data_IF_513463199653
#
_entry.id   IF_513463199653
#
_cell.length_a   1.000
_cell.length_b   1.000
_cell.length_c   1.000
_cell.angle_alpha   90.00
_cell.angle_beta   90.00
_cell.angle_gamma   90.00
#
_symmetry.space_group_name_H-M   'P 1'
#
loop_
_entity.id
_entity.type
_entity.pdbx_description
1 polymer ?
#
# COMPACT_ATOMS: atom_id res chain seq x y z
N UNK A 1 5.49 1.98 -32.40
CA UNK A 1 6.04 2.48 -31.31
C UNK A 1 4.79 3.61 -30.26
N UNK A 2 4.19 4.38 -30.61
CA UNK A 2 3.02 4.95 -29.90
C UNK A 2 2.11 3.96 -29.26
N UNK A 3 1.70 2.67 -29.90
CA UNK A 3 0.78 2.04 -29.79
C UNK A 3 1.22 0.97 -28.37
N UNK A 4 2.92 0.42 -28.80
CA UNK A 4 3.84 -0.01 -27.60
C UNK A 4 3.91 0.38 -26.64
N UNK A 5 4.24 1.86 -26.45
CA UNK A 5 4.23 2.74 -25.44
C UNK A 5 3.07 3.13 -24.58
N UNK A 6 1.68 3.21 -24.97
CA UNK A 6 0.48 3.40 -24.63
C UNK A 6 0.50 1.84 -23.66
N UNK A 7 0.79 0.61 -24.47
CA UNK A 7 0.52 -0.69 -23.83
C UNK A 7 1.30 -0.96 -22.63
N UNK A 8 2.27 0.26 -22.40
CA UNK A 8 3.33 0.09 -21.37
C UNK A 8 2.69 0.74 -20.41
N UNK A 9 2.36 2.00 -20.68
CA UNK A 9 1.98 3.27 -19.92
C UNK A 9 0.32 2.30 -18.89
N UNK A 10 -0.16 2.08 -20.05
CA UNK A 10 -1.37 1.28 -18.91
C UNK A 10 -1.16 0.38 -18.38
N UNK A 11 -0.32 -0.72 -18.93
CA UNK A 11 0.04 -1.84 -17.73
C UNK A 11 1.14 -1.41 -16.61
N UNK A 12 1.81 -0.67 -16.62
CA UNK A 12 2.29 0.17 -15.18
C UNK A 12 1.34 0.78 -14.68
N UNK A 13 0.52 1.24 -14.94
CA UNK A 13 -0.67 2.00 -13.99
C UNK A 13 -1.58 1.17 -13.57
N UNK A 14 -1.98 -0.47 -13.84
CA UNK A 14 -2.34 -1.14 -13.75
C UNK A 14 -1.65 -2.13 -12.65
N UNK A 15 -0.51 -1.75 -12.94
CA UNK A 15 0.60 -2.66 -11.46
C UNK A 15 0.66 -1.82 -11.03
N UNK A 16 0.89 -0.47 -10.83
CA UNK A 16 0.78 0.86 -9.63
C UNK A 16 -0.56 0.23 -8.77
N UNK A 17 -1.74 0.57 -9.29
CA UNK A 17 -2.70 0.16 -8.45
C UNK A 17 -2.22 -0.93 -7.64
N UNK A 18 -2.12 -2.14 -8.08
CA UNK A 18 -2.21 -3.39 -7.92
C UNK A 18 -1.01 -3.71 -6.66
N UNK A 19 0.01 -2.92 -7.28
CA UNK A 19 1.06 -2.80 -5.82
C UNK A 19 0.36 -2.20 -4.80
N UNK A 20 -0.61 -0.82 -4.92
CA UNK A 20 -0.38 -0.47 -3.37
C UNK A 20 -2.06 -0.31 -2.71
N UNK A 21 -3.14 -1.31 -3.96
CA UNK A 21 -4.08 -2.19 -3.45
C UNK A 21 -3.67 -3.32 -2.95
N UNK A 22 -3.21 -3.68 -1.38
CA UNK A 22 -3.13 -5.06 -1.15
C UNK A 22 -4.49 -5.59 0.00
N UNK A 23 -4.09 -6.77 0.91
CA UNK A 23 -5.14 -7.06 1.61
C UNK A 23 -5.45 -5.99 2.85
N UNK A 24 -4.81 -5.32 2.69
CA UNK A 24 -5.01 -4.57 4.08
C UNK A 24 -5.20 -3.71 3.85
N UNK A 25 -5.72 -3.04 2.35
CA UNK A 25 -6.15 -2.23 1.77
C UNK A 25 -8.32 -2.39 1.66
N UNK A 26 -8.43 -3.61 1.78
CA UNK A 26 -9.93 -4.10 1.55
C UNK A 26 -10.45 -3.47 3.00
N UNK A 27 -9.99 -3.46 4.05
CA UNK A 27 -10.55 -3.27 5.53
C UNK A 27 -10.51 -1.87 5.59
N UNK A 28 -9.91 -0.79 5.13
CA UNK A 28 -9.67 0.49 5.62
C UNK A 28 -11.21 1.34 5.24
N UNK A 29 -10.90 1.25 3.95
CA UNK A 29 -11.70 2.11 3.24
C UNK A 29 -13.52 1.48 3.39
N UNK A 30 -13.80 0.20 3.95
CA UNK A 30 -15.35 -0.41 4.42
C UNK A 30 -15.26 0.35 5.82
N UNK A 31 -14.07 0.55 6.85
CA UNK A 31 -14.38 1.12 7.77
C UNK A 31 -14.77 2.92 7.81
N UNK A 32 -14.14 3.54 6.95
CA UNK A 32 -14.27 4.63 6.22
C UNK A 32 -15.77 4.92 5.68
N UNK A 33 -16.43 3.31 5.29
CA UNK A 33 -17.63 3.59 4.89
C UNK A 33 -18.54 3.65 6.19
N UNK A 34 -18.20 2.92 7.45
CA UNK A 34 -19.04 2.66 8.91
C UNK A 34 -19.48 4.60 8.87
N UNK A 35 -18.56 5.65 9.20
CA UNK A 35 -19.29 6.80 9.24
C UNK A 35 -20.34 7.38 8.80
N UNK A 36 -21.22 6.51 7.60
CA UNK A 36 -22.74 6.57 8.03
C UNK A 36 -23.27 7.75 7.03
N UNK A 37 -24.00 8.45 7.91
CA UNK A 37 -24.33 9.47 7.39
C UNK A 37 -23.46 10.96 6.92
N UNK A 38 -22.28 10.66 7.27
CA UNK A 38 -20.99 11.74 6.89
C UNK A 38 -20.01 11.02 5.67
N UNK A 39 -20.94 10.11 4.70
CA UNK A 39 -19.69 9.46 4.13
C UNK A 39 -18.92 10.29 3.02
N UNK A 40 -19.42 11.33 2.45
CA UNK A 40 -18.78 12.23 2.00
C UNK A 40 -17.04 12.44 2.40
N UNK A 41 -17.70 13.44 3.56
CA UNK A 41 -16.78 13.65 4.69
C UNK A 41 -15.65 12.69 4.66
N UNK A 42 -16.52 11.37 5.07
CA UNK A 42 -15.13 10.34 5.42
C UNK A 42 -13.99 10.02 4.35
N UNK A 43 -14.65 9.69 3.29
CA UNK A 43 -14.39 9.17 2.20
C UNK A 43 -13.45 10.26 1.49
N UNK A 44 -13.80 11.85 1.62
CA UNK A 44 -12.41 12.56 1.46
C UNK A 44 -11.50 12.59 2.21
N UNK A 45 -11.60 12.42 3.65
CA UNK A 45 -10.61 12.11 4.11
C UNK A 45 -9.35 10.89 3.91
N UNK A 46 -10.14 10.01 3.95
CA UNK A 46 -9.45 8.41 3.79
C UNK A 46 -8.56 8.75 2.54
N UNK A 47 -9.69 9.18 1.35
CA UNK A 47 -9.01 9.84 0.02
C UNK A 47 -7.93 10.38 0.35
N UNK A 48 -7.44 11.85 0.87
CA UNK A 48 -6.68 12.18 1.25
C UNK A 48 -5.27 11.67 1.63
N UNK A 49 -4.93 10.75 2.52
CA UNK A 49 -4.34 10.32 3.01
C UNK A 49 -4.10 9.01 2.20
N UNK A 50 -4.68 8.36 1.54
CA UNK A 50 -4.78 6.87 0.87
C UNK A 50 -4.13 6.70 -0.25
N UNK A 51 -4.51 7.91 -1.38
CA UNK A 51 -4.56 8.07 -2.90
C UNK A 51 -3.43 9.49 -2.95
N UNK A 52 -4.36 10.69 -2.55
CA UNK A 52 -3.47 11.81 -2.65
C UNK A 52 -1.89 12.24 -2.25
N UNK A 53 -2.14 11.94 -1.18
CA UNK A 53 -0.36 11.43 -0.50
C UNK A 53 0.09 10.71 -1.74
N UNK A 54 -0.03 9.29 -1.16
CA UNK A 54 1.28 8.39 -2.46
C UNK A 54 1.52 8.92 -3.51
N UNK A 55 0.21 9.64 -4.30
CA UNK A 55 0.25 10.18 -5.81
C UNK A 55 1.63 11.01 -5.51
N UNK A 56 1.73 12.03 -4.69
CA UNK A 56 2.79 13.33 -4.66
C UNK A 56 3.89 12.39 -3.93
N UNK A 57 3.79 11.79 -3.22
CA UNK A 57 5.32 10.50 -3.13
C UNK A 57 5.81 10.43 -4.49
N UNK A 58 4.61 9.49 -5.48
CA UNK A 58 5.07 8.77 -6.83
C UNK A 58 5.58 9.85 -7.53
N UNK A 59 4.61 11.04 -7.69
CA UNK A 59 5.30 12.75 -8.32
C UNK A 59 6.79 13.11 -8.15
N UNK A 60 7.15 13.12 -6.84
CA UNK A 60 7.93 13.82 -6.29
C UNK A 60 9.29 12.50 -6.02
N UNK A 61 9.44 11.32 -6.21
CA UNK A 61 10.78 10.46 -6.52
C UNK A 61 10.37 10.16 -8.26
N UNK A 62 9.56 10.41 -8.80
CA UNK A 62 10.09 10.80 -10.45
C UNK A 62 10.39 12.28 -10.71
N UNK A 63 10.29 12.95 -9.94
CA UNK A 63 11.13 14.53 -10.17
C UNK A 63 13.12 14.02 -9.61
N UNK A 64 13.00 13.24 -8.67
CA UNK A 64 14.33 12.90 -8.24
C UNK A 64 14.99 11.52 -9.39
N UNK A 65 14.21 11.28 -10.57
CA UNK A 65 14.58 10.02 -11.41
C UNK A 65 14.66 8.94 -10.86
N UNK A 66 13.71 8.54 -9.88
CA UNK A 66 13.77 7.37 -9.38
C UNK A 66 14.80 7.09 -8.11
N UNK A 67 15.43 8.27 -7.74
CA UNK A 67 16.41 7.78 -7.07
C UNK A 67 16.05 8.36 -5.31
N UNK A 68 16.16 7.30 -4.72
CA UNK A 68 15.29 7.32 -3.09
C UNK A 68 16.40 8.04 -2.97
N UNK A 69 17.88 7.81 -2.58
CA UNK A 69 19.04 8.26 -1.56
C UNK A 69 19.25 9.66 -2.27
N UNK A 70 18.87 10.31 -3.48
CA UNK A 70 18.82 11.40 -2.99
C UNK A 70 17.68 12.26 -2.59
N UNK A 71 16.85 11.67 -2.71
CA UNK A 71 15.48 11.82 -1.80
C UNK A 71 15.76 12.31 -0.71
N UNK A 72 16.29 10.95 -0.15
CA UNK A 72 16.40 11.00 1.82
C UNK A 72 17.52 11.85 2.17
N UNK A 73 18.79 11.09 1.39
CA UNK A 73 20.15 12.46 1.63
C UNK A 73 19.96 13.58 1.68
N UNK A 74 18.86 14.75 1.16
CA UNK A 74 18.97 15.87 1.35
C UNK A 74 18.99 16.14 2.58
N UNK A 75 18.45 15.92 3.95
CA UNK A 75 19.34 15.91 5.03
C UNK A 75 19.97 15.83 5.98
N UNK A 76 20.61 14.53 5.15
CA UNK A 76 22.26 14.43 5.33
C UNK A 76 22.21 13.12 5.03
N UNK A 77 23.44 12.41 4.99
CA UNK A 77 23.72 11.20 4.25
C UNK A 77 23.29 10.06 5.53
N UNK A 78 23.94 9.98 6.79
CA UNK A 78 23.85 9.73 8.07
C UNK A 78 21.92 9.20 8.18
N UNK A 79 21.36 10.48 8.66
CA UNK A 79 19.95 10.63 8.99
C UNK A 79 18.79 9.73 7.46
N UNK A 80 19.44 10.03 6.57
CA UNK A 80 18.69 9.68 5.17
C UNK A 80 19.10 8.01 4.88
N UNK A 81 20.33 7.69 5.29
CA UNK A 81 20.30 6.39 5.55
C UNK A 81 19.63 5.31 6.51
N UNK A 82 19.48 5.92 6.93
CA UNK A 82 18.33 5.39 8.79
C UNK A 82 17.41 5.86 8.71
N UNK A 83 16.67 6.36 8.00
CA UNK A 83 15.40 6.68 7.54
C UNK A 83 15.04 5.86 6.00
N UNK A 84 16.10 5.21 5.18
CA UNK A 84 15.79 4.44 4.71
C UNK A 84 16.01 2.90 4.65
N UNK A 85 16.50 2.86 5.47
CA UNK A 85 16.66 1.46 6.69
C UNK A 85 15.28 1.32 7.52
N UNK A 86 14.81 2.18 7.84
CA UNK A 86 14.05 1.90 8.76
C UNK A 86 12.35 1.67 7.69
N UNK A 87 12.46 2.58 6.95
CA UNK A 87 11.44 2.52 5.66
C UNK A 87 11.31 0.67 5.51
N UNK A 88 12.61 0.63 4.62
CA UNK A 88 12.74 -1.11 4.42
C UNK A 88 12.39 -2.02 5.14
N UNK A 89 12.79 -1.57 6.58
CA UNK A 89 12.22 -2.67 7.34
C UNK A 89 10.75 -2.82 8.16
N UNK A 90 9.85 -1.87 8.09
CA UNK A 90 8.42 -1.10 8.25
C UNK A 90 7.64 -1.54 6.62
N UNK A 91 8.02 -1.52 5.25
CA UNK A 91 7.41 -2.19 4.72
C UNK A 91 7.79 -3.58 4.03
N UNK A 92 8.55 -3.91 4.46
CA UNK A 92 9.12 -5.46 4.77
C UNK A 92 8.65 -6.46 5.41
N UNK A 93 9.91 -6.79 6.41
CA UNK A 93 9.73 -7.84 6.97
C UNK A 93 9.04 -7.23 8.18
N UNK A 94 9.15 -5.98 9.11
CA UNK A 94 8.78 -6.24 10.35
C UNK A 94 6.96 -5.77 10.20
N UNK A 95 6.80 -5.04 9.76
CA UNK A 95 5.05 -3.89 9.47
C UNK A 95 3.85 -4.57 8.23
N UNK A 96 4.50 -4.30 7.35
CA UNK A 96 3.49 -4.34 6.36
C UNK A 96 3.42 -5.75 5.39
N UNK A 97 4.59 -6.57 5.35
CA UNK A 97 4.40 -8.03 4.61
C UNK A 97 3.86 -8.97 5.47
N UNK A 98 4.19 -8.85 7.07
CA UNK A 98 3.41 -9.47 8.15
C UNK A 98 2.01 -9.46 8.45
N UNK A 99 1.38 -7.91 8.00
CA UNK A 99 0.28 -7.65 8.45
C UNK A 99 -0.73 -7.98 7.27
N UNK A 100 0.03 -8.02 5.64
CA UNK A 100 -0.77 -8.79 4.71
C UNK A 100 -1.01 -9.84 4.94
N UNK A 101 0.22 -10.66 5.32
CA UNK A 101 -0.45 -12.57 5.65
C UNK A 101 -1.33 -12.03 6.71
N UNK A 102 -1.08 -11.78 7.91
CA UNK A 102 -2.21 -12.17 9.23
C UNK A 102 -3.52 -11.24 8.54
N UNK A 103 -3.65 -10.51 8.14
CA UNK A 103 -4.86 -9.97 7.19
C UNK A 103 -5.36 -10.93 6.53
N UNK A 104 -4.72 -11.36 5.63
CA UNK A 104 -5.62 -12.68 4.86
C UNK A 104 -5.61 -13.66 5.32
N UNK A 105 -4.84 -13.95 6.38
CA UNK A 105 -5.38 -15.19 7.14
C UNK A 105 -6.83 -14.64 8.09
N UNK A 106 -6.60 -13.33 8.96
CA UNK A 106 -8.25 -13.38 9.37
C UNK A 106 -9.31 -13.38 8.32
N UNK A 107 -8.96 -12.61 7.21
CA UNK A 107 -10.22 -12.79 6.64
C UNK A 107 -10.92 -13.97 5.56
N UNK A 108 -9.94 -14.77 5.47
CA UNK A 108 -10.15 -15.97 5.25
C UNK A 108 -10.71 -16.71 6.26
N UNK A 109 -10.25 -16.60 7.53
CA UNK A 109 -10.69 -17.77 8.18
C UNK A 109 -12.35 -18.15 8.46
N UNK A 110 -12.94 -17.43 8.51
CA UNK A 110 -14.66 -17.65 7.94
C UNK A 110 -14.80 -18.50 6.93
N UNK A 111 -14.13 -18.63 6.32
CA UNK A 111 -14.08 -19.46 4.68
C UNK A 111 -13.86 -20.53 4.37
N UNK A 112 -12.21 -20.99 5.82
CA UNK A 112 -11.70 -21.99 5.65
C UNK A 112 -12.17 -22.92 7.18
N UNK A 113 -11.36 -24.40 6.94
CA UNK A 113 -11.49 -25.18 8.07
C UNK A 113 -10.48 -24.37 8.85
N UNK A 114 -10.44 -24.87 10.04
CA UNK A 114 -9.27 -24.66 11.44
C UNK A 114 -8.17 -25.23 10.64
N UNK A 115 -7.35 -24.51 10.03
CA UNK A 115 -6.15 -24.47 9.35
C UNK A 115 -4.68 -23.80 10.48
N UNK A 116 -4.06 -24.44 10.81
CA UNK A 116 -2.68 -23.95 11.46
C UNK A 116 -2.32 -22.58 10.43
N UNK A 117 -2.36 -21.12 11.74
CA UNK A 117 -1.99 -19.71 10.72
C UNK A 117 -0.33 -19.95 9.88
N UNK A 118 0.64 -21.05 11.11
CA UNK A 118 1.65 -21.31 10.42
C UNK A 118 1.88 -21.56 8.69
N UNK A 119 1.32 -22.78 8.98
CA UNK A 119 0.65 -23.72 7.29
C UNK A 119 0.38 -22.48 6.53
N UNK A 120 -0.44 -21.66 6.67
CA UNK A 120 -1.30 -20.56 5.99
C UNK A 120 -0.02 -19.63 5.55
N UNK A 121 0.89 -19.12 6.24
CA UNK A 121 1.84 -18.24 6.60
C UNK A 121 2.61 -18.63 5.42
N UNK A 122 3.14 -20.30 5.88
CA UNK A 122 4.56 -20.56 5.00
C UNK A 122 3.74 -20.65 3.32
N UNK A 123 2.46 -21.10 3.23
CA UNK A 123 1.85 -21.41 1.55
C UNK A 123 2.05 -19.88 0.87
N UNK A 124 1.29 -19.41 1.42
CA UNK A 124 1.22 -18.05 0.98
C UNK A 124 2.69 -17.25 0.68
N UNK A 125 3.36 -17.38 1.73
CA UNK A 125 4.93 -16.49 1.54
C UNK A 125 5.57 -17.73 0.34
N UNK A 126 5.45 -18.66 0.35
CA UNK A 126 5.98 -19.63 -0.72
C UNK A 126 5.27 -19.08 -2.08
N UNK A 127 3.77 -18.84 -2.19
CA UNK A 127 3.53 -18.09 -3.82
C UNK A 127 3.91 -17.41 -3.57
N UNK A 128 4.34 -16.01 -2.99
CA UNK A 128 5.03 -14.64 -2.67
C UNK A 128 6.16 -15.16 -3.42
N UNK A 129 7.09 -16.11 -3.10
CA UNK A 129 8.71 -16.42 -3.50
C UNK A 129 8.34 -16.65 -4.96
N UNK A 130 7.32 -17.60 -5.52
CA UNK A 130 7.10 -17.96 -6.87
C UNK A 130 7.16 -16.40 -7.96
N UNK A 131 6.55 -15.34 -7.23
CA UNK A 131 5.71 -14.51 -7.85
C UNK A 131 6.86 -12.99 -8.40
N UNK A 132 7.62 -13.17 -7.02
CA UNK A 132 9.18 -12.70 -7.11
C UNK A 132 10.27 -12.95 -7.85
N UNK A 133 9.82 -14.24 -7.85
CA UNK A 133 11.21 -15.13 -8.19
C UNK A 133 12.36 -14.59 -9.46
N UNK A 134 11.45 -13.71 -10.16
CA UNK A 134 11.69 -13.37 -11.22
C UNK A 134 11.44 -11.62 -11.48
N UNK A 135 12.33 -10.92 -10.82
CA UNK A 135 12.34 -9.52 -10.95
C UNK A 135 12.02 -8.65 -11.87
N UNK A 136 12.41 -9.39 -12.94
CA UNK A 136 11.96 -8.25 -14.56
C UNK A 136 11.12 -8.74 -14.82
N UNK A 137 10.02 -9.28 -14.57
CA UNK A 137 8.30 -9.87 -14.55
C UNK A 137 7.23 -9.49 -14.32
N UNK A 138 7.89 -8.89 -12.55
CA UNK A 138 6.83 -8.66 -11.59
C UNK A 138 5.62 -7.36 -11.95
N UNK A 139 6.21 -6.40 -12.47
CA UNK A 139 5.34 -5.19 -13.65
C UNK A 139 3.78 -6.58 -14.26
N UNK A 140 4.55 -7.62 -15.19
CA UNK A 140 4.15 -7.70 -16.52
C UNK A 140 2.78 -8.69 -15.60
N UNK A 141 3.57 -9.46 -14.24
CA UNK A 141 2.77 -10.52 -13.68
C UNK A 141 1.53 -9.28 -12.65
N UNK A 142 1.51 -8.63 -12.36
CA UNK A 142 0.83 -7.74 -11.81
C UNK A 142 -0.08 -7.03 -12.33
N UNK A 143 0.75 -6.39 -13.35
CA UNK A 143 -0.58 -5.66 -14.34
C UNK A 143 -0.62 -6.50 -15.50
N UNK A 144 -0.97 -7.36 -15.76
CA UNK A 144 -2.12 -8.49 -16.81
C UNK A 144 -2.37 -9.60 -16.18
N UNK A 145 -2.04 -10.22 -15.18
CA UNK A 145 -2.42 -11.40 -14.44
C UNK A 145 -3.09 -10.99 -13.35
N UNK A 146 -2.53 -10.14 -12.41
CA UNK A 146 -2.96 -9.96 -10.65
C UNK A 146 -4.00 -8.97 -10.97
N UNK A 147 -3.76 -7.64 -11.82
CA UNK A 147 -4.92 -6.70 -11.25
C UNK A 147 -5.65 -6.81 -12.01
N UNK A 148 -6.17 -7.61 -13.28
CA UNK A 148 -7.56 -7.71 -13.81
C UNK A 148 -8.26 -8.93 -13.31
N UNK A 149 -7.66 -10.07 -13.03
CA UNK A 149 -8.49 -10.63 -11.47
C UNK A 149 -8.72 -9.92 -10.62
N UNK A 150 -8.12 -9.18 -9.75
CA UNK A 150 -8.65 -8.16 -8.58
C UNK A 150 -9.44 -7.64 -8.67
N UNK A 151 -9.31 -6.32 -10.12
CA UNK A 151 -10.28 -5.73 -10.72
C UNK A 151 -12.07 -6.45 -10.91
N UNK A 152 -11.75 -7.69 -11.31
CA UNK A 152 -12.70 -8.19 -11.89
C UNK A 152 -13.57 -8.32 -10.83
N UNK A 153 -13.06 -9.47 -9.94
CA UNK A 153 -13.84 -9.73 -8.30
C UNK A 153 -14.20 -8.57 -7.53
N UNK A 154 -13.36 -7.42 -7.14
CA UNK A 154 -14.08 -6.71 -6.44
C UNK A 154 -15.48 -5.71 -7.22
N UNK A 155 -15.16 -5.87 -8.83
CA UNK A 155 -16.30 -5.17 -9.18
C UNK A 155 -17.40 -6.09 -9.00
N UNK A 156 -17.88 -7.50 -8.88
CA UNK A 156 -18.47 -8.52 -8.82
C UNK A 156 -19.09 -8.07 -7.64
N UNK A 157 -18.02 -8.07 -6.42
CA UNK A 157 -18.55 -7.55 -5.39
C UNK A 157 -18.96 -6.21 -4.71
N UNK A 158 -18.52 -5.12 -5.54
CA UNK A 158 -19.14 -4.10 -5.41
C UNK A 158 -20.83 -3.74 -6.37
N UNK A 159 -20.92 -4.14 -7.76
CA UNK A 159 -22.10 -4.42 -7.72
C UNK A 159 -23.18 -4.77 -7.35
N UNK A 160 -22.80 -5.87 -7.44
CA UNK A 160 -23.91 -7.25 -6.29
C UNK A 160 -24.39 -6.38 -5.23
N UNK A 161 -23.11 -5.55 -4.08
CA UNK A 161 -23.74 -4.88 -3.51
C UNK A 161 -24.45 -3.68 -3.03
N UNK A 162 -24.55 -3.31 -4.34
CA UNK A 162 -24.90 -1.68 -4.76
C UNK A 162 -26.49 -1.96 -5.02
N UNK A 163 -26.74 -3.22 -5.45
CA UNK A 163 -28.20 -3.86 -5.48
C UNK A 163 -28.79 -4.39 -4.89
N UNK A 164 -27.60 -4.84 -3.78
CA UNK A 164 -28.84 -6.20 -2.54
C UNK A 164 -28.87 -5.16 -1.42
N UNK A 165 -30.47 -5.59 -1.02
CA UNK A 165 -31.03 -4.40 0.40
C UNK A 165 -30.29 -4.20 1.20
N UNK A 166 -30.47 -2.72 1.17
CA UNK A 166 -29.62 -2.50 2.17
C UNK A 166 -29.56 -1.63 3.07
N UNK A 167 -29.44 -1.34 4.16
CA UNK A 167 -29.76 -0.46 5.29
C UNK A 167 -28.50 1.06 5.72
N UNK A 168 -28.36 2.09 5.53
CA UNK A 168 -27.67 3.56 5.62
C UNK A 168 -27.49 3.58 6.87
N UNK A 169 -25.70 3.12 6.93
CA UNK A 169 -25.42 2.80 8.92
C UNK A 169 -25.61 4.56 9.13
N UNK A 170 -25.94 4.70 10.45
CA UNK A 170 -26.58 5.84 11.21
C UNK A 170 -25.42 5.91 11.58
N UNK A 171 -24.93 7.36 11.89
CA UNK A 171 -23.87 7.98 12.81
C UNK A 171 -24.30 9.27 13.59
N UNK A 172 -23.58 9.08 14.91
CA UNK A 172 -23.56 10.16 15.73
C UNK A 172 -22.65 10.86 15.86
N UNK A 173 -21.52 11.01 14.97
CA UNK A 173 -20.35 11.43 14.63
C UNK A 173 -20.52 12.80 14.02
N UNK A 174 -19.88 13.92 13.98
CA UNK A 174 -19.36 14.81 13.07
C UNK A 174 -19.03 14.85 12.29
N UNK A 175 -19.41 15.73 10.87
CA UNK A 175 -18.48 15.56 9.74
C UNK A 175 -17.14 15.83 9.95
N UNK A 176 -16.47 16.87 10.70
CA UNK A 176 -14.96 17.12 10.59
C UNK A 176 -14.43 16.43 11.31
N UNK A 177 -15.23 15.43 12.47
CA UNK A 177 -14.72 13.92 13.22
C UNK A 177 -14.16 13.17 12.02
N UNK A 178 -15.45 12.25 11.60
CA UNK A 178 -15.18 11.93 10.48
C UNK A 178 -14.16 12.00 9.32
N UNK A 179 -14.45 13.12 8.86
CA UNK A 179 -13.13 13.48 8.17
C UNK A 179 -11.48 13.42 8.51
N UNK A 180 -11.36 13.42 9.77
CA UNK A 180 -10.16 13.55 10.49
C UNK A 180 -10.01 11.90 10.75
N UNK A 181 -10.74 11.17 12.03
CA UNK A 181 -10.71 9.93 11.88
C UNK A 181 -9.79 9.23 10.30
N UNK A 182 -10.72 8.88 9.42
CA UNK A 182 -10.23 8.77 7.74
C UNK A 182 -9.20 8.94 7.33
N UNK A 183 -9.67 10.47 7.47
CA UNK A 183 -7.75 10.69 7.11
C UNK A 183 -6.65 9.99 7.52
N UNK A 184 -6.69 9.88 8.73
CA UNK A 184 -5.90 8.58 9.69
C UNK A 184 -5.76 7.46 9.07
N UNK A 185 -6.89 6.85 8.73
CA UNK A 185 -7.39 5.73 7.89
C UNK A 185 -6.88 5.38 7.18
N UNK A 186 -6.48 6.54 6.34
CA UNK A 186 -5.81 6.72 4.92
C UNK A 186 -4.29 6.74 5.08
N UNK A 187 -3.96 7.31 5.87
CA UNK A 187 -2.59 7.07 6.35
C UNK A 187 -1.99 5.58 6.58
N UNK A 188 -2.74 5.04 7.74
CA UNK A 188 -3.06 3.40 8.05
C UNK A 188 -2.42 2.41 7.00
N UNK A 189 -2.74 3.36 5.56
CA UNK A 189 -2.82 2.20 4.84
C UNK A 189 -1.06 1.63 4.42
N UNK A 190 -0.23 2.70 4.21
CA UNK A 190 1.25 2.80 4.36
C UNK A 190 1.74 2.82 2.99
N UNK A 191 0.38 3.31 1.82
CA UNK A 191 0.94 3.42 0.36
C UNK A 191 1.70 4.34 0.42
N UNK A 192 2.09 5.71 1.23
CA UNK A 192 3.66 6.60 0.90
C UNK A 192 4.42 6.09 0.74
N UNK A 193 4.81 5.03 1.93
CA UNK A 193 6.09 4.63 2.22
C UNK A 193 6.61 3.70 0.48
N UNK A 194 5.27 2.82 0.20
CA UNK A 194 5.43 2.09 -0.96
C UNK A 194 5.43 2.48 -2.45
N UNK A 195 4.81 3.72 -2.13
CA UNK A 195 5.16 4.32 -3.96
C UNK A 195 6.28 5.16 -4.10
N UNK A 196 7.03 5.48 -2.99
CA UNK A 196 8.34 6.05 -2.92
C UNK A 196 9.13 5.11 -3.66
N UNK A 197 9.06 3.76 -3.05
CA UNK A 197 10.25 2.79 -3.34
C UNK A 197 9.39 2.42 -4.52
N UNK A 198 8.50 1.89 -5.20
CA UNK A 198 8.30 1.72 -5.71
C UNK A 198 7.95 2.30 -7.29
N UNK A 199 8.08 3.38 -7.30
CA UNK A 199 8.09 4.61 -8.19
C UNK A 199 10.23 4.97 -8.65
N UNK A 200 10.93 4.33 -7.99
CA UNK A 200 11.84 4.08 -8.48
C UNK A 200 12.19 2.80 -9.10
N UNK A 201 11.61 1.68 -8.69
CA UNK A 201 11.86 0.68 -9.58
C UNK A 201 10.89 0.94 -11.11
N UNK A 202 9.40 1.09 -11.05
CA UNK A 202 8.94 1.58 -11.95
C UNK A 202 9.91 2.36 -12.95
N UNK A 203 10.25 3.89 -12.63
CA UNK A 203 11.37 4.43 -13.35
C UNK A 203 12.27 3.61 -13.66
N UNK A 204 13.07 3.02 -12.94
CA UNK A 204 14.17 2.14 -13.60
C UNK A 204 13.82 0.77 -14.55
N UNK A 205 12.54 0.20 -14.70
CA UNK A 205 12.17 -0.45 -16.28
C UNK A 205 11.75 -0.05 -16.74
N UNK A 206 10.99 1.55 -16.81
CA UNK A 206 11.01 2.03 -17.91
C UNK A 206 12.10 2.64 -18.18
N UNK A 207 13.20 2.87 -17.35
CA UNK A 207 14.72 3.07 -18.40
C UNK A 207 15.34 1.84 -18.70
N UNK A 208 15.43 0.89 -18.51
CA UNK A 208 15.47 -0.29 -18.95
C UNK A 208 15.37 -0.73 -20.13
N UNK A 209 13.67 -0.56 -20.17
CA UNK A 209 13.00 -0.73 -21.76
C UNK A 209 13.46 0.03 -23.26
N UNK A 210 14.08 1.33 -22.24
CA UNK A 210 14.27 2.54 -23.28
C UNK A 210 15.92 1.71 -24.00
N UNK A 211 16.55 1.13 -23.32
CA UNK A 211 17.41 0.12 -23.88
C UNK A 211 17.83 -0.18 -24.73
N UNK A 212 16.18 -0.89 -24.58
CA UNK A 212 15.57 -1.57 -26.34
C UNK A 212 15.00 -0.92 -27.67
N UNK A 213 14.73 0.54 -26.94
CA UNK A 213 14.30 1.35 -28.11
C UNK A 213 14.81 2.69 -28.55
N UNK A 214 15.56 3.48 -29.66
CA UNK A 214 17.04 3.82 -29.63
C UNK A 214 16.21 5.44 -29.44
N UNK A 215 16.25 6.24 -28.67
CA UNK A 215 16.07 7.44 -28.62
C UNK A 215 14.52 7.93 -27.81
N UNK A 216 14.29 7.75 -26.42
CA UNK A 216 13.47 8.64 -25.42
C UNK A 216 14.16 9.64 -24.73
N UNK A 217 13.73 10.67 -24.65
CA UNK A 217 14.39 11.81 -23.98
C UNK A 217 13.61 11.32 -22.47
N UNK A 218 14.27 11.73 -21.53
CA UNK A 218 14.11 11.27 -20.00
C UNK A 218 12.89 12.14 -19.45
N UNK A 219 12.62 13.40 -20.23
CA UNK A 219 11.19 14.23 -19.99
C UNK A 219 10.23 13.15 -20.24
N UNK A 220 10.30 12.65 -21.34
CA UNK A 220 8.99 11.90 -22.15
C UNK A 220 8.74 10.76 -21.04
N UNK A 221 9.87 10.06 -20.54
CA UNK A 221 10.22 9.25 -19.42
C UNK A 221 9.13 9.57 -18.00
N UNK A 222 9.09 10.76 -17.89
CA UNK A 222 8.56 10.86 -16.50
C UNK A 222 7.69 10.91 -16.81
N UNK A 223 6.81 11.94 -17.84
CA UNK A 223 5.63 11.98 -18.11
C UNK A 223 5.14 10.42 -18.32
N UNK A 224 4.93 9.86 -18.91
CA UNK A 224 5.06 8.38 -19.05
C UNK A 224 4.40 7.28 -17.47
N UNK A 225 5.31 7.72 -16.64
CA UNK A 225 5.18 7.25 -14.99
C UNK A 225 4.39 8.25 -14.53
N UNK A 226 4.06 9.43 -15.01
CA UNK A 226 3.17 10.00 -14.28
C UNK A 226 1.83 9.94 -14.86
N UNK A 227 1.66 9.66 -15.96
CA UNK A 227 0.42 9.06 -16.63
C UNK A 227 0.16 7.65 -15.91
N UNK A 228 0.62 6.96 -15.91
CA UNK A 228 0.99 5.34 -15.49
C UNK A 228 -0.10 5.58 -13.87
N UNK A 229 0.72 6.48 -13.08
CA UNK A 229 0.99 6.97 -11.77
C UNK A 229 -1.07 7.28 -11.35
N UNK A 230 -1.01 8.37 -12.22
CA UNK A 230 -2.28 8.80 -12.33
C UNK A 230 -3.78 8.25 -12.89
N UNK A 231 -3.18 6.56 -13.97
CA UNK A 231 -4.66 5.72 -13.83
C UNK A 231 -4.32 4.72 -12.67
N UNK A 232 -3.32 4.57 -12.24
CA UNK A 232 -3.33 3.79 -10.83
C UNK A 232 -3.97 4.05 -9.47
N UNK A 233 -3.81 5.47 -9.70
CA UNK A 233 -4.88 5.91 -8.43
C UNK A 233 -5.93 6.72 -8.85
N UNK A 234 -6.33 7.02 -10.02
CA UNK A 234 -7.67 7.05 -10.82
C UNK A 234 -8.58 5.34 -10.02
N UNK A 235 -7.44 4.53 -10.54
CA UNK A 235 -8.17 3.47 -10.16
C UNK A 235 -9.07 2.83 -8.55
N UNK A 236 -7.45 3.06 -8.11
CA UNK A 236 -7.07 3.08 -6.48
C UNK A 236 -8.56 4.18 -6.08
N UNK A 237 -8.61 5.21 -6.41
CA UNK A 237 -10.19 6.13 -5.81
C UNK A 237 -10.95 5.32 -6.53
N UNK A 238 -11.60 4.82 -7.36
CA UNK A 238 -12.88 4.11 -7.79
C UNK A 238 -13.24 3.40 -6.75
N UNK A 239 -12.51 2.08 -6.52
CA UNK A 239 -12.02 0.69 -5.91
C UNK A 239 -12.57 1.30 -4.71
N UNK A 240 -11.73 2.21 -4.24
CA UNK A 240 -11.84 2.52 -2.33
C UNK A 240 -13.45 3.49 -2.20
N UNK A 241 -13.64 4.18 -3.00
CA UNK A 241 -15.20 4.45 -3.86
C UNK A 241 -15.92 3.50 -3.46
N UNK A 242 -15.94 2.52 -4.13
CA UNK A 242 -17.18 1.46 -4.11
C UNK A 242 -17.00 0.84 -2.52
N UNK A 243 -16.05 -0.10 -2.15
CA UNK A 243 -15.77 -0.46 -1.06
C UNK A 243 -15.98 0.07 -0.13
N UNK A 244 -15.96 1.45 0.24
CA UNK A 244 -16.44 1.98 0.77
C UNK A 244 -17.89 2.22 1.09
N UNK A 245 -18.61 2.24 -0.22
CA UNK A 245 -20.17 2.50 -0.22
C UNK A 245 -20.76 0.89 0.51
N UNK A 246 -20.11 -0.39 0.03
CA UNK A 246 -20.25 -1.57 0.50
C UNK A 246 -19.99 -1.29 2.15
N UNK A 247 -19.32 -0.62 2.89
CA UNK A 247 -19.28 0.00 3.85
C UNK A 247 -20.21 0.54 4.95
N UNK A 248 -20.60 2.17 3.87
CA UNK A 248 -22.03 2.39 4.25
C UNK A 248 -23.09 1.71 4.03
N UNK A 249 -23.33 1.16 3.20
CA UNK A 249 -24.15 0.08 3.03
C UNK A 249 -25.20 -1.15 3.48
N UNK A 250 -23.82 -2.07 4.71
CA UNK A 250 -23.73 -3.27 5.13
C UNK A 250 -23.02 -2.99 5.99
N UNK A 251 -22.21 -2.56 6.83
CA UNK A 251 -21.54 -2.67 7.76
C UNK A 251 -21.92 -2.31 9.25
N UNK A 252 -23.33 -1.97 9.05
CA UNK A 252 -23.93 -1.70 10.25
C UNK A 252 -24.10 -2.23 11.34
N UNK A 253 -24.25 -3.70 10.72
CA UNK A 253 -24.52 -4.60 11.54
C UNK A 253 -23.11 -5.27 12.03
N UNK A 254 -21.80 -5.32 11.69
CA UNK A 254 -20.50 -5.32 12.21
C UNK A 254 -19.75 -4.19 12.07
N UNK A 255 -20.72 -3.20 13.51
CA UNK A 255 -19.64 -2.44 13.97
C UNK A 255 -18.84 -2.43 14.77
N UNK A 256 -18.85 -3.12 15.70
CA UNK A 256 -18.42 -4.11 16.23
C UNK A 256 -16.76 -5.49 15.77
N UNK A 257 -17.21 -5.59 14.75
CA UNK A 257 -16.36 -7.18 14.63
C UNK A 257 -15.08 -6.33 14.26
N UNK A 258 -13.83 -7.37 14.32
CA UNK A 258 -12.63 -6.62 14.37
C UNK A 258 -12.47 -6.70 12.50
N UNK A 259 -11.55 -5.53 12.56
CA UNK A 259 -11.22 -4.90 11.54
C UNK A 259 -10.88 -5.93 10.36
N UNK A 260 -9.95 -7.01 10.81
CA UNK A 260 -9.61 -7.93 10.02
C UNK A 260 -10.68 -8.85 9.50
N UNK A 261 -11.86 -8.98 9.56
CA UNK A 261 -12.55 -9.95 8.72
C UNK A 261 -13.89 -8.79 8.09
N UNK A 262 -13.67 -7.74 8.37
CA UNK A 262 -15.35 -6.64 8.24
C UNK A 262 -15.27 -6.91 6.56
N UNK A 263 -14.34 -7.11 5.62
CA UNK A 263 -14.14 -7.44 4.52
C UNK A 263 -15.58 -8.40 4.12
N UNK A 264 -14.76 -9.19 4.81
CA UNK A 264 -15.17 -11.00 4.43
C UNK A 264 -16.56 -10.83 4.99
N UNK A 265 -17.12 -10.46 6.02
CA UNK A 265 -18.34 -10.44 7.03
C UNK A 265 -19.66 -9.56 5.62
N UNK A 266 -18.81 -8.89 5.19
CA UNK A 266 -19.85 -7.77 4.77
C UNK A 266 -19.95 -8.42 3.26
N UNK A 267 -19.38 -9.24 2.55
CA UNK A 267 -19.07 -9.32 1.30
C UNK A 267 -19.51 -10.79 1.46
N UNK A 268 -19.95 -11.51 2.34
CA UNK A 268 -20.87 -12.87 3.20
C UNK A 268 -22.35 -12.86 2.22
N UNK A 269 -22.83 -11.65 3.24
CA UNK A 269 -23.62 -10.86 3.25
C UNK A 269 -24.51 -10.70 1.99
N UNK A 270 -23.53 -10.07 1.53
CA UNK A 270 -23.81 -9.65 -0.28
C UNK A 270 -23.86 -10.41 -1.19
N UNK A 271 -22.48 -11.50 -0.86
CA UNK A 271 -22.57 -12.48 -2.02
C UNK A 271 -23.04 -13.83 -1.56
N UNK A 272 -23.77 -13.51 -0.87
CA UNK A 272 -24.23 -15.74 -0.33
C UNK A 272 -23.48 -16.27 -0.01
N UNK A 273 -23.55 -17.68 -0.20
CA UNK A 273 -22.59 -19.25 -0.11
C UNK A 273 -22.11 -19.08 -1.53
N UNK A 274 -22.64 -18.66 -2.20
CA UNK A 274 -21.90 -18.79 -3.39
C UNK A 274 -20.67 -17.91 -3.77
N UNK A 275 -20.52 -16.56 -3.01
CA UNK A 275 -19.38 -15.88 -3.41
C UNK A 275 -18.26 -15.62 -2.61
N UNK A 276 -18.17 -16.60 -1.69
CA UNK A 276 -17.03 -17.25 -1.03
C UNK A 276 -15.75 -17.55 -1.85
N UNK A 277 -15.77 -18.06 -3.42
CA UNK A 277 -14.44 -17.89 -4.01
C UNK A 277 -14.43 -16.49 -4.46
N UNK A 278 -14.89 -15.32 -4.39
CA UNK A 278 -15.37 -14.04 -5.20
C UNK A 278 -14.32 -13.60 -4.03
N UNK A 279 -14.69 -13.81 -2.93
CA UNK A 279 -13.85 -12.94 -1.36
C UNK A 279 -12.57 -13.76 -1.83
N UNK A 280 -12.49 -15.08 -1.23
CA UNK A 280 -10.87 -15.92 -1.67
C UNK A 280 -10.19 -15.54 -2.40
N UNK A 281 -10.48 -15.26 -4.35
CA UNK A 281 -9.95 -14.37 -4.79
C UNK A 281 -9.34 -13.53 -4.74
N UNK A 282 -10.25 -12.49 -4.37
CA UNK A 282 -10.17 -10.83 -3.78
C UNK A 282 -8.98 -10.56 -2.94
N UNK A 283 -9.01 -11.29 -1.80
CA UNK A 283 -8.39 -11.16 -1.07
C UNK A 283 -7.17 -11.95 -0.77
N UNK A 284 -6.82 -12.71 -2.15
CA UNK A 284 -5.35 -13.30 -2.12
C UNK A 284 -4.67 -12.64 -3.24
N UNK A 285 -5.20 -12.26 -4.31
CA UNK A 285 -4.76 -11.34 -4.89
C UNK A 285 -4.83 -10.02 -4.78
N UNK A 286 -4.94 -9.40 -3.81
CA UNK A 286 -4.54 -7.97 -3.31
C UNK A 286 -3.69 -8.67 -2.03
N UNK A 287 -3.44 -9.48 -1.24
CA UNK A 287 -2.48 -9.91 -0.68
C UNK A 287 -0.95 -10.37 -1.18
N UNK A 288 -1.38 -11.15 -2.08
CA UNK A 288 -0.28 -11.61 -3.35
C UNK A 288 0.23 -10.52 -3.52
N UNK A 289 -0.25 -9.14 -4.63
CA UNK A 289 0.34 -8.23 -5.36
C UNK A 289 1.47 -8.03 -4.67
N UNK A 290 0.66 -6.91 -3.22
CA UNK A 290 1.48 -6.43 -2.39
C UNK A 290 2.68 -6.89 -2.12
N UNK A 291 2.56 -8.71 -1.14
CA UNK A 291 3.87 -8.83 -1.02
C UNK A 291 4.42 -8.90 -2.26
N UNK A 292 4.38 -9.45 -3.35
CA UNK A 292 5.02 -9.37 -4.05
C UNK A 292 5.83 -8.93 -4.90
N UNK A 293 5.24 -7.42 -4.42
CA UNK A 293 5.64 -6.14 -4.85
C UNK A 293 6.90 -5.55 -3.90
N UNK A 294 6.76 -5.42 -2.58
CA UNK A 294 7.57 -5.24 -1.32
C UNK A 294 8.67 -6.07 -0.80
N UNK A 295 8.33 -7.56 -1.38
CA UNK A 295 9.34 -8.56 -1.42
C UNK A 295 10.42 -8.68 -2.47
N UNK A 296 10.16 -8.14 -3.15
CA UNK A 296 10.87 -7.63 -4.34
C UNK A 296 11.98 -6.20 -4.03
N UNK A 297 11.01 -5.16 -3.63
CA UNK A 297 11.59 -3.88 -3.43
C UNK A 297 12.65 -3.87 -1.97
N UNK A 298 12.53 -4.53 -0.92
CA UNK A 298 13.30 -4.77 -0.09
C UNK A 298 14.10 -6.08 -0.35
N UNK A 299 14.19 -6.79 -1.17
CA UNK A 299 15.70 -7.96 -1.34
C UNK A 299 16.17 -7.47 -2.03
N UNK A 300 16.27 -6.62 -3.53
CA UNK A 300 16.89 -5.79 -3.98
C UNK A 300 17.57 -4.31 -2.88
N UNK A 301 16.93 -3.93 -2.10
CA UNK A 301 17.84 -2.85 -1.21
C UNK A 301 18.89 -4.08 -0.33
N UNK A 302 18.23 -5.23 0.26
CA UNK A 302 19.25 -5.72 0.68
C UNK A 302 20.65 -5.93 -0.05
N UNK A 303 20.48 -6.71 -1.52
CA UNK A 303 21.03 -6.74 -2.41
C UNK A 303 21.67 -5.97 -2.46
N UNK A 304 21.77 -4.68 -2.96
CA UNK A 304 22.60 -3.78 -3.52
C UNK A 304 23.26 -2.82 -2.43
N UNK A 305 22.13 -2.19 -1.20
CA UNK A 305 22.55 -1.48 -0.76
C UNK A 305 23.40 -1.71 0.92
N UNK A 306 22.52 -2.86 1.34
CA UNK A 306 23.15 -3.79 2.49
C UNK A 306 24.27 -4.38 2.12
N UNK A 307 24.03 -5.58 1.40
CA UNK A 307 25.48 -6.39 1.02
C UNK A 307 26.19 -5.84 -0.19
N UNK A 308 26.43 -4.89 -1.01
CA UNK A 308 26.90 -4.05 -1.46
C UNK A 308 27.16 -5.17 -3.18
N UNK A 309 26.38 -5.98 -2.69
CA UNK A 309 26.08 -7.33 -4.28
C UNK A 309 26.92 -8.20 -3.93
N UNK A 310 27.25 -8.32 -2.76
CA UNK A 310 28.05 -9.88 -2.66
C UNK A 310 26.78 -11.10 -2.07
N UNK A 311 25.84 -10.34 -1.87
CA UNK A 311 24.55 -11.47 -1.67
C UNK A 311 24.20 -11.15 -3.20
N UNK A 312 23.28 -12.49 -3.84
CA UNK A 312 22.36 -12.71 -5.06
C UNK A 312 20.94 -12.46 -4.72
N UNK A 313 20.15 -11.50 -5.48
CA UNK A 313 18.84 -11.48 -5.31
C UNK A 313 18.00 -12.63 -4.76
N UNK A 314 18.03 -13.74 -5.13
CA UNK A 314 17.95 -15.10 -4.90
C UNK A 314 17.59 -15.33 -2.89
N UNK A 315 18.88 -15.12 -2.82
CA UNK A 315 19.11 -15.70 -1.05
C UNK A 315 18.68 -13.94 -0.39
N UNK A 316 18.91 -13.10 -1.08
CA UNK A 316 18.27 -11.60 -0.17
C UNK A 316 16.67 -11.71 -0.06
N UNK A 317 15.76 -12.63 -1.19
CA UNK A 317 14.39 -12.68 -1.14
C UNK A 317 14.08 -13.54 -0.19
N UNK A 318 14.70 -14.48 0.35
CA UNK A 318 14.41 -15.84 0.64
C UNK A 318 14.66 -15.04 2.19
N UNK A 319 16.05 -14.61 2.83
CA UNK A 319 16.14 -13.94 4.20
C UNK A 319 14.81 -12.66 4.33
N UNK A 320 14.53 -12.25 3.24
CA UNK A 320 12.79 -11.46 3.64
C UNK A 320 11.90 -12.12 3.70
N UNK A 321 11.69 -12.93 3.03
CA UNK A 321 10.17 -13.49 3.54
C UNK A 321 10.42 -14.52 4.21
N UNK A 322 11.53 -14.92 5.14
CA UNK A 322 12.06 -15.50 6.33
C UNK A 322 11.63 -14.85 7.60
N UNK A 323 12.36 -14.06 7.36
CA UNK A 323 11.82 -12.36 8.70
C UNK A 323 10.80 -12.55 8.85
N UNK A 324 9.89 -11.45 7.56
CA UNK A 324 8.32 -11.82 7.32
C UNK A 324 7.93 -12.93 8.19
N UNK A 325 7.67 -13.92 7.77
CA UNK A 325 7.39 -15.86 8.39
C UNK A 325 7.63 -15.18 9.57
N UNK A 326 8.65 -14.89 10.20
CA UNK A 326 8.82 -15.21 12.05
C UNK A 326 8.10 -13.72 12.56
N UNK A 327 7.94 -12.77 11.74
CA UNK A 327 7.12 -11.22 12.30
C UNK A 327 5.66 -11.40 12.52
N UNK A 328 5.35 -12.10 11.37
CA UNK A 328 4.18 -12.92 11.32
C UNK A 328 3.73 -13.70 12.15
N UNK A 329 4.37 -14.49 13.14
CA UNK A 329 3.41 -15.51 14.35
C UNK A 329 3.29 -14.29 15.11
N UNK A 330 3.45 -12.51 15.35
CA UNK A 330 3.25 -11.93 16.43
C UNK A 330 2.21 -12.23 16.65
N UNK A 331 1.36 -12.27 15.55
CA UNK A 331 -0.48 -12.33 15.39
C UNK A 331 -0.55 -10.76 14.59
N UNK A 332 -1.78 -10.99 14.45
CA UNK A 332 -2.57 -9.24 13.85
C UNK A 332 -2.83 -8.41 14.34
N UNK A 333 -3.40 -8.30 15.94
CA UNK A 333 -3.64 -7.49 16.70
C UNK A 333 -2.35 -6.95 17.48
N UNK A 334 -1.33 -7.32 17.60
CA UNK A 334 0.62 -7.01 17.17
C UNK A 334 0.42 -5.84 16.69
N UNK A 335 0.97 -6.74 15.21
CA UNK A 335 1.49 -6.04 14.09
C UNK A 335 0.43 -4.53 13.83
N UNK A 336 -1.11 -4.73 13.89
CA UNK A 336 -2.10 -3.66 13.80
C UNK A 336 -1.20 -2.53 15.19
N UNK A 337 -1.22 -2.67 16.27
CA UNK A 337 -1.00 -1.84 17.39
C UNK A 337 0.32 -1.33 17.02
N UNK A 338 1.63 -2.27 16.52
CA UNK A 338 2.88 -1.72 16.30
C UNK A 338 2.96 -0.74 14.99
N UNK A 339 2.02 -1.17 14.27
CA UNK A 339 2.44 -0.39 12.91
C UNK A 339 1.28 1.59 13.21
N UNK A 340 0.13 1.31 14.20
CA UNK A 340 -0.32 2.50 14.96
C UNK A 340 0.46 3.47 15.77
N UNK A 341 1.33 2.56 16.60
CA UNK A 341 1.85 3.73 17.26
C UNK A 341 3.26 4.00 17.07
N UNK A 342 3.98 3.04 16.35
CA UNK A 342 5.33 3.81 15.88
C UNK A 342 5.40 4.14 14.33
N UNK A 343 4.25 3.59 13.36
CA UNK A 343 4.47 3.81 12.23
C UNK A 343 3.49 4.71 11.82
N UNK A 344 2.70 5.03 12.28
CA UNK A 344 1.67 6.43 12.02
C UNK A 344 1.84 7.55 12.68
N UNK A 345 2.16 7.43 14.03
CA UNK A 345 3.05 8.70 14.84
C UNK A 345 4.10 9.14 14.67
N UNK A 346 5.27 8.41 14.10
CA UNK A 346 6.43 8.90 14.35
C UNK A 346 6.51 8.73 12.28
N UNK A 347 6.89 7.36 12.13
CA UNK A 347 7.45 7.20 10.86
C UNK A 347 6.63 8.16 9.89
N UNK A 348 5.41 8.20 9.79
CA UNK A 348 4.52 8.83 8.48
C UNK A 348 5.03 10.09 8.88
N UNK A 349 4.70 10.97 9.34
CA UNK A 349 4.24 12.26 9.94
C UNK A 349 6.01 13.11 9.03
N UNK A 350 7.28 11.93 9.44
CA UNK A 350 8.55 12.52 8.99
C UNK A 350 8.76 12.44 7.39
N UNK A 351 8.06 11.11 6.84
CA UNK A 351 8.32 10.91 5.45
C UNK A 351 7.33 12.23 4.71
N UNK A 352 6.25 12.25 5.21
CA UNK A 352 5.03 13.22 4.42
C UNK A 352 5.99 14.62 4.44
N UNK A 353 6.60 14.85 5.61
CA UNK A 353 7.27 16.20 5.35
C UNK A 353 8.53 16.37 5.04
N UNK A 354 9.33 15.28 4.52
CA UNK A 354 10.52 14.93 3.55
C UNK A 354 9.81 14.84 2.34
N UNK A 355 8.38 14.46 1.62
CA UNK A 355 8.14 14.57 0.48
C UNK A 355 7.67 15.89 0.53
N UNK A 356 6.73 16.26 1.05
CA UNK A 356 6.48 17.94 1.04
C UNK A 356 8.02 18.93 0.86
N UNK A 357 8.77 18.89 1.13
CA UNK A 357 9.90 19.60 1.23
C UNK A 357 10.60 19.13 0.04
N UNK A 358 10.51 18.00 -0.27
CA UNK A 358 11.67 17.34 -1.63
C UNK A 358 10.59 18.04 -3.15
N UNK A 359 9.32 17.89 -2.78
CA UNK A 359 8.47 18.21 -4.07
C UNK A 359 8.48 19.95 -3.95
N UNK A 360 8.42 20.95 -2.74
CA UNK A 360 8.25 22.26 -3.12
C UNK A 360 10.48 22.52 -3.41
N UNK A 361 11.05 21.95 -2.83
CA UNK A 361 12.71 21.82 -3.76
C UNK A 361 12.74 21.82 -4.73
N UNK A 362 11.67 20.79 -5.61
CA UNK A 362 12.01 20.22 -7.70
C UNK A 362 11.19 21.79 -8.32
N UNK A 363 9.78 22.11 -7.60
CA UNK A 363 8.88 23.40 -8.09
C UNK A 363 9.49 24.87 -7.47
N UNK A 364 10.16 24.85 -6.39
CA UNK A 364 9.84 26.32 -5.91
C UNK A 364 11.72 26.52 -5.47
N UNK A 365 12.27 25.41 -5.58
CA UNK A 365 14.00 25.61 -5.01
C UNK A 365 14.09 25.83 -3.49
N UNK A 366 12.98 25.04 -2.76
CA UNK A 366 12.81 25.20 -1.39
C UNK A 366 14.43 24.42 -0.73
N UNK A 367 15.27 25.09 0.17
CA UNK A 367 16.44 24.44 0.39
C UNK A 367 16.03 23.99 1.94
N UNK A 368 15.92 24.73 2.83
CA UNK A 368 15.49 24.40 4.41
C UNK A 368 14.76 23.46 4.13
N UNK A 369 15.51 21.93 4.70
CA UNK A 369 14.70 20.12 4.71
C UNK A 369 14.87 20.18 6.30
N UNK A 370 15.90 20.29 6.76
CA UNK A 370 16.76 19.74 8.01
C UNK A 370 16.11 20.35 9.40
N UNK A 371 15.63 21.67 8.84
CA UNK A 371 14.76 22.13 10.05
C UNK A 371 13.87 21.88 10.27
N UNK A 372 12.48 21.97 9.00
CA UNK A 372 11.29 21.17 9.32
C UNK A 372 10.92 19.77 9.90
N UNK A 373 12.26 18.80 9.34
CA UNK A 373 11.98 17.38 9.63
C UNK A 373 12.76 17.23 11.21
N UNK A 374 13.60 18.16 11.78
CA UNK A 374 13.96 17.76 12.83
C UNK A 374 13.07 18.20 14.20
N UNK A 375 12.10 19.41 13.32
CA UNK A 375 10.85 19.55 14.54
C UNK A 375 9.79 18.86 14.28
N UNK A 376 9.59 18.06 13.01
CA UNK A 376 8.56 16.86 13.14
C UNK A 376 8.65 15.54 14.14
N UNK A 377 9.97 15.48 13.33
CA UNK A 377 10.72 14.43 14.98
C UNK A 377 10.49 14.24 16.17
N UNK A 378 10.93 15.54 16.22
CA UNK A 378 10.99 15.90 18.16
C UNK A 378 9.27 16.21 18.55
N UNK A 379 8.96 16.82 17.58
CA UNK A 379 7.31 16.85 18.54
C UNK A 379 6.43 15.36 18.37
N UNK A 380 6.94 14.71 16.74
CA UNK A 380 6.29 13.38 16.71
C UNK A 380 6.32 12.59 18.21
N UNK A 381 7.89 12.14 18.45
CA UNK A 381 8.49 11.90 19.02
C UNK A 381 7.97 12.33 20.82
N UNK A 382 7.66 13.47 20.93
CA UNK A 382 7.25 13.87 21.97
C UNK A 382 5.53 13.46 22.02
N UNK A 383 4.64 13.40 21.42
CA UNK A 383 3.45 12.89 21.50
C UNK A 383 3.49 11.51 21.75
N UNK A 384 4.38 10.97 20.52
CA UNK A 384 4.52 9.23 21.11
C UNK A 384 5.12 8.92 22.91
N UNK A 385 5.99 9.86 23.16
CA UNK A 385 6.53 9.57 24.57
C UNK A 385 5.52 9.69 25.73
N UNK A 386 4.59 10.80 25.17
CA UNK A 386 3.49 11.21 25.79
C UNK A 386 2.21 10.24 25.86
N UNK A 387 1.73 9.35 24.79
CA UNK A 387 1.08 8.40 24.40
C UNK A 387 1.67 6.82 25.07
N UNK A 388 2.59 7.03 25.30
CA UNK A 388 3.15 5.50 26.19
C UNK A 388 2.84 6.10 27.57
N UNK A 389 2.62 6.92 28.08
CA UNK A 389 3.12 7.35 29.46
C UNK A 389 1.48 7.51 30.43
N UNK A 390 0.63 7.98 29.39
CA UNK A 390 -0.55 8.59 30.02
C UNK A 390 -1.89 6.74 29.67
#
# INVERSE_FOLDING_TARGET
>A
MKQVLRSTTVTTGLAIFSMLFGAGNLMFPLQAGLSGGHFIPSMLGFLLGSVLLPLVGLITIILFDGDYRSFFYRIGRIPGAAIIFLCMLIIGPVIAMPRIVTVSYAMLGPLLPEHSFMLFACIFLFITFIGAFKENRILDLLGYVVTPILLLTLAITVIKGLIFPWQVVETSMGPLLAFMINARYGLSTLDLLGTIFFGAIVLSIFKQNIKRVTYVRAHVLGHMALYAGFIGCALLTLVYLGIGSLGLLHGGEFEQAQAGILFSDVAMVVLGNSGAIIVIIAVLMAGFSTAIALSAVVAEYLQREICHNRLAYIPALIIVLLATFICSLFGFDWILNASRTVVEVIGLPIVITITFANLAYKLFGFKPIKVPVAIVAVCTTCIFVWQLLA
#
